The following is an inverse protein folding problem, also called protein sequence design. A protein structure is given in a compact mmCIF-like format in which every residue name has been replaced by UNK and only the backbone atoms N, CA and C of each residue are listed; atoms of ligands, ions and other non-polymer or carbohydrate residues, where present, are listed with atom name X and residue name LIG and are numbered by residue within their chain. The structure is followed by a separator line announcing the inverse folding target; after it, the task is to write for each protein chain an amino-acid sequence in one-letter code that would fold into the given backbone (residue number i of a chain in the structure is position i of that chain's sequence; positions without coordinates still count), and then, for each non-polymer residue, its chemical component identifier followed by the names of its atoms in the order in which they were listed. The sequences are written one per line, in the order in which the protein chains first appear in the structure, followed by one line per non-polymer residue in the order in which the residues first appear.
data_IF_031458285999
#
_entry.id   IF_031458285999
#
_cell.length_a   1.000
_cell.length_b   1.000
_cell.length_c   1.000
_cell.angle_alpha   90.00
_cell.angle_beta   90.00
_cell.angle_gamma   90.00
#
_symmetry.space_group_name_H-M   'P 1'
#
loop_
_entity.id
_entity.type
_entity.pdbx_description
1 polymer ?
#
# COMPACT_ATOMS: atom_id res chain seq x y z
N UNK A 1 13.60 21.78 -4.25
CA UNK A 1 14.43 20.54 -5.34
C UNK A 1 13.87 19.18 -4.18
N UNK A 2 13.49 17.80 -4.53
CA UNK A 2 13.68 16.84 -3.47
C UNK A 2 15.00 16.35 -3.02
N UNK A 3 15.68 16.21 -2.14
CA UNK A 3 16.80 15.44 -1.27
C UNK A 3 17.25 14.41 -1.57
N UNK A 4 18.55 14.42 -1.18
CA UNK A 4 18.85 12.89 -1.41
C UNK A 4 18.27 11.80 -0.17
N UNK A 5 17.60 12.68 0.86
CA UNK A 5 16.98 12.26 1.84
C UNK A 5 15.19 12.01 1.56
N UNK A 6 14.95 12.90 1.40
CA UNK A 6 13.53 12.56 0.96
C UNK A 6 13.24 11.53 -0.58
N UNK A 7 14.02 11.32 -1.23
CA UNK A 7 13.93 10.57 -2.44
C UNK A 7 14.03 8.72 -1.45
N UNK A 8 15.29 8.79 -0.97
CA UNK A 8 15.37 7.71 -0.58
C UNK A 8 14.41 6.96 0.55
N UNK A 9 13.71 8.09 1.61
CA UNK A 9 12.23 7.71 2.04
C UNK A 9 11.07 7.31 1.29
N UNK A 10 11.14 8.20 0.00
CA UNK A 10 9.90 7.55 -0.79
C UNK A 10 9.85 6.19 -1.57
N UNK A 11 11.44 5.65 -2.06
CA UNK A 11 11.67 4.62 -2.43
C UNK A 11 11.31 3.72 -1.16
N UNK A 12 11.47 3.80 -0.36
CA UNK A 12 11.52 2.99 0.84
C UNK A 12 10.11 2.51 1.69
N UNK A 13 9.45 3.35 1.74
CA UNK A 13 7.61 3.38 1.63
C UNK A 13 7.06 2.95 0.06
N UNK A 14 7.62 2.82 -0.95
CA UNK A 14 7.00 2.21 -2.39
C UNK A 14 7.14 0.51 -2.02
N UNK A 15 8.43 0.58 -1.69
CA UNK A 15 8.77 -0.93 -1.15
C UNK A 15 7.65 -1.42 -0.50
N UNK A 16 7.79 -0.58 0.59
CA UNK A 16 7.11 -1.29 1.49
C UNK A 16 5.66 -1.28 1.61
N UNK A 17 4.73 -0.62 0.99
CA UNK A 17 3.53 -0.55 0.25
C UNK A 17 3.61 -1.87 -0.60
N UNK A 18 4.43 -1.86 -2.09
CA UNK A 18 4.15 -3.56 -2.24
C UNK A 18 4.49 -4.68 -1.77
N UNK A 19 5.15 -4.39 -1.08
CA UNK A 19 5.13 -5.48 0.16
C UNK A 19 3.81 -6.13 1.23
N UNK A 20 3.25 -4.72 1.61
CA UNK A 20 1.79 -5.14 2.20
C UNK A 20 0.99 -5.32 1.26
N UNK A 21 0.76 -4.57 -0.27
CA UNK A 21 -0.35 -5.32 -0.94
C UNK A 21 -0.02 -6.89 -0.94
N UNK A 22 1.31 -7.46 -1.19
CA UNK A 22 1.66 -9.08 -1.53
C UNK A 22 1.12 -9.58 0.33
N UNK A 23 1.23 -9.13 0.98
CA UNK A 23 0.28 -9.85 2.14
C UNK A 23 -1.41 -9.63 2.23
N UNK A 24 -1.79 -9.24 1.60
CA UNK A 24 -3.25 -9.31 1.44
C UNK A 24 -3.88 -10.72 0.80
N UNK A 25 -5.02 -11.16 1.41
CA UNK A 25 -5.39 -12.55 1.26
C UNK A 25 -6.05 -12.84 -0.37
N UNK A 26 -6.94 -11.51 -0.41
CA UNK A 26 -7.67 -11.68 -1.93
C UNK A 26 -6.64 -10.72 -2.92
N UNK A 27 -6.84 -11.62 -4.71
CA UNK A 27 -5.95 -11.08 -5.63
C UNK A 27 -6.50 -9.86 -6.27
N UNK A 28 -7.64 -9.45 -6.04
CA UNK A 28 -8.39 -7.84 -5.74
C UNK A 28 -7.69 -6.81 -5.27
N UNK A 29 -8.09 -7.19 -3.91
CA UNK A 29 -6.77 -6.14 -2.68
C UNK A 29 -5.48 -6.26 -3.18
N UNK A 30 -5.15 -6.95 -3.97
CA UNK A 30 -3.29 -7.03 -3.59
C UNK A 30 -3.01 -6.13 -4.74
N UNK A 31 -4.27 -6.76 -6.17
CA UNK A 31 -3.83 -5.64 -7.26
C UNK A 31 -3.86 -4.35 -6.96
N UNK A 32 -5.19 -3.87 -6.87
CA UNK A 32 -5.83 -2.81 -5.97
C UNK A 32 -4.85 -1.51 -6.03
N UNK A 33 -3.97 -2.63 -4.28
CA UNK A 33 -2.80 -1.56 -3.51
C UNK A 33 -1.72 -1.27 -4.45
N UNK A 34 -1.65 -2.55 -5.50
CA UNK A 34 -0.37 -1.95 -6.24
C UNK A 34 -0.79 -1.36 -6.89
N UNK A 35 -1.86 -1.20 -7.89
CA UNK A 35 -2.09 -0.12 -9.38
C UNK A 35 -1.85 1.40 -8.45
N UNK A 36 -2.88 1.52 -7.26
CA UNK A 36 -2.50 2.83 -6.83
C UNK A 36 -1.63 3.14 -6.76
N UNK A 37 -0.83 2.49 -5.54
CA UNK A 37 0.72 2.79 -5.08
C UNK A 37 1.66 3.20 -6.03
N UNK A 38 1.62 2.62 -7.30
CA UNK A 38 2.22 2.62 -9.13
C UNK A 38 1.86 4.06 -9.12
N UNK A 39 0.65 4.57 -9.13
CA UNK A 39 0.06 5.51 -9.84
C UNK A 39 0.00 6.72 -9.19
N UNK A 40 0.25 6.61 -7.99
CA UNK A 40 0.53 7.63 -6.76
C UNK A 40 2.00 8.16 -7.18
N UNK A 41 2.52 7.08 -7.04
CA UNK A 41 3.83 7.59 -7.08
C UNK A 41 4.62 8.42 -8.72
N UNK A 42 4.07 8.07 -9.37
CA UNK A 42 4.35 8.08 -11.26
C UNK A 42 3.53 9.52 -10.94
N UNK A 43 2.54 9.74 -10.80
CA UNK A 43 1.98 11.05 -10.64
C UNK A 43 2.29 11.87 -10.26
N UNK A 44 3.13 11.72 -9.23
CA UNK A 44 4.00 12.76 -8.38
C UNK A 44 5.32 12.90 -8.08
N UNK A 45 5.80 12.15 -9.29
CA UNK A 45 7.14 11.99 -10.00
C UNK A 45 8.07 12.93 -10.05
N UNK A 46 7.16 13.88 -10.38
CA UNK A 46 7.54 15.60 -10.87
C UNK A 46 8.10 16.91 -9.82
N UNK A 47 7.41 16.37 -8.65
CA UNK A 47 7.12 17.06 -7.40
C UNK A 47 8.60 17.79 -7.18
N UNK A 48 8.09 19.15 -7.03
CA UNK A 48 9.86 19.68 -6.69
C UNK A 48 9.78 20.48 -5.23
N UNK A 49 8.71 20.84 -5.10
CA UNK A 49 8.16 21.72 -4.09
C UNK A 49 8.46 20.43 -2.40
N UNK A 50 9.66 21.25 -1.93
CA UNK A 50 9.75 20.25 -0.33
C UNK A 50 8.56 20.09 0.64
N UNK A 51 7.63 21.11 0.60
CA UNK A 51 6.53 20.95 1.19
C UNK A 51 5.82 19.88 1.25
N UNK A 52 5.37 20.13 -0.34
CA UNK A 52 4.71 18.86 -0.99
C UNK A 52 5.03 17.46 -0.81
N UNK A 53 6.39 17.48 -1.11
CA UNK A 53 7.14 16.34 -1.03
C UNK A 53 7.04 15.80 0.41
N UNK A 54 7.40 16.50 1.01
CA UNK A 54 6.95 15.90 2.76
C UNK A 54 6.00 15.44 3.47
N UNK A 55 4.87 16.39 3.01
CA UNK A 55 3.05 16.22 2.58
C UNK A 55 3.32 14.76 2.26
N UNK A 56 3.28 14.24 0.77
CA UNK A 56 3.24 12.97 -0.02
C UNK A 56 4.07 11.84 1.09
N UNK A 57 5.13 12.45 1.68
CA UNK A 57 5.94 11.37 1.71
C UNK A 57 5.22 11.09 3.32
N UNK A 58 4.63 11.83 4.13
CA UNK A 58 3.77 11.89 5.30
C UNK A 58 2.42 10.85 4.55
N UNK A 59 1.34 11.67 3.74
CA UNK A 59 0.62 10.37 3.41
C UNK A 59 0.91 9.15 3.24
N UNK A 60 2.32 8.74 2.53
CA UNK A 60 2.60 7.31 1.92
C UNK A 60 3.06 6.45 3.75
N UNK A 61 3.62 7.13 4.72
CA UNK A 61 3.44 7.00 6.11
C UNK A 61 2.05 6.13 6.42
N UNK A 62 1.30 7.08 6.50
CA UNK A 62 -0.40 6.62 7.08
C UNK A 62 -0.83 5.61 5.52
N UNK A 63 -0.63 5.42 4.65
CA UNK A 63 -1.26 4.58 3.65
C UNK A 63 -0.76 3.36 4.03
N UNK A 64 0.78 3.56 4.36
CA UNK A 64 1.38 1.97 4.38
C UNK A 64 0.78 1.34 5.89
N UNK A 65 0.70 2.15 6.94
CA UNK A 65 0.08 1.84 8.43
C UNK A 65 -1.33 1.17 7.69
N UNK A 66 -1.91 2.04 7.14
CA UNK A 66 -3.40 1.47 7.01
C UNK A 66 -3.57 0.28 6.36
N UNK A 67 -2.33 0.06 4.90
CA UNK A 67 -2.27 -1.01 4.43
C UNK A 67 -1.80 -2.76 5.33
N UNK A 68 -1.24 -1.99 6.35
CA UNK A 68 -0.98 -2.87 7.31
C UNK A 68 -1.74 -3.76 8.44
N UNK A 69 -2.45 -2.75 8.42
CA UNK A 69 -3.81 -3.24 9.88
C UNK A 69 -5.17 -3.34 8.70
N UNK A 70 -5.08 -3.29 7.81
CA UNK A 70 -6.06 -3.67 6.60
C UNK A 70 -5.58 -5.45 6.42
N UNK A 71 -4.41 -5.48 6.77
CA UNK A 71 -3.73 -6.93 5.65
C UNK A 71 -3.91 -8.01 6.61
N UNK A 72 -3.42 -7.08 8.08
CA UNK A 72 -3.34 -8.45 9.32
C UNK A 72 -4.96 -8.36 9.39
N UNK A 73 -6.25 -7.70 9.72
CA UNK A 73 -7.55 -7.87 9.90
C UNK A 73 -8.24 -8.76 9.07
N UNK A 74 -7.84 -8.57 7.62
CA UNK A 74 -8.31 -9.70 6.26
C UNK A 74 -7.96 -10.77 6.25
N UNK A 75 -6.90 -11.35 7.18
CA UNK A 75 -6.27 -12.11 7.56
C UNK A 75 -6.65 -13.41 8.38
N UNK A 76 -6.90 -12.23 9.36
CA UNK A 76 -7.65 -13.11 10.77
C UNK A 76 -9.27 -13.31 10.38
N UNK A 77 -9.97 -12.53 9.61
CA UNK A 77 -11.53 -12.58 9.13
C UNK A 77 -11.26 -13.60 8.04
N UNK A 78 -10.45 -13.97 6.98
CA UNK A 78 -9.79 -14.74 6.34
C UNK A 78 -10.14 -16.27 6.68
N UNK A 79 -9.08 -16.55 7.51
CA UNK A 79 -9.22 -17.57 8.43
C UNK A 79 -9.74 -17.66 9.08
N UNK A 80 -10.63 -17.24 9.71
CA UNK A 80 -11.73 -17.69 10.92
C UNK A 80 -13.21 -18.13 10.28
N UNK A 81 -13.04 -19.28 10.48
CA UNK A 81 -14.36 -20.36 10.03
C UNK A 81 -15.73 -19.74 10.17
N UNK A 82 -16.13 -18.88 10.97
CA UNK A 82 -17.42 -18.27 11.09
C UNK A 82 -17.74 -17.82 10.09
N UNK A 83 -17.16 -16.84 9.49
CA UNK A 83 -17.17 -16.24 8.23
C UNK A 83 -16.98 -16.82 6.68
N UNK A 84 -16.65 -17.97 6.56
CA UNK A 84 -16.70 -19.00 5.33
C UNK A 84 -15.96 -18.08 4.18
N UNK A 85 -14.84 -17.61 4.21
CA UNK A 85 -14.25 -16.51 3.38
C UNK A 85 -13.31 -17.21 2.52
N UNK A 86 -12.84 -18.11 2.93
CA UNK A 86 -11.48 -19.26 1.80
C UNK A 86 -12.51 -19.87 1.33
N UNK A 87 -13.96 -20.04 0.88
CA UNK A 87 -14.29 -20.52 0.03
C UNK A 87 -15.34 -19.80 -1.58
N UNK A 88 -14.99 -18.46 -0.90
CA UNK A 88 -15.63 -17.63 -2.00
C UNK A 88 -14.89 -17.19 -3.07
N UNK A 89 -13.74 -17.45 -3.29
CA UNK A 89 -12.86 -17.05 -4.51
C UNK A 89 -12.12 -18.11 -5.42
N UNK A 90 -12.64 -19.08 -4.81
CA UNK A 90 -12.38 -20.69 -5.88
C UNK A 90 -13.03 -20.20 -7.05
N UNK A 91 -14.07 -19.24 -7.23
CA UNK A 91 -14.92 -19.72 -8.59
C UNK A 91 -14.49 -18.14 -9.16
N UNK A 92 -13.60 -17.77 -9.52
CA UNK A 92 -13.42 -16.27 -10.51
C UNK A 92 -11.83 -16.20 -10.53
#
# INVERSE_FOLDING_TARGET
MATATSRARALTLYKQLLRSAATMPTKNRREYIKAKTRREYEDNMGETDPEKIEFLITLAEVQLESAQVQAAHLRQVWNDPKYGLKNAERDQ
#
